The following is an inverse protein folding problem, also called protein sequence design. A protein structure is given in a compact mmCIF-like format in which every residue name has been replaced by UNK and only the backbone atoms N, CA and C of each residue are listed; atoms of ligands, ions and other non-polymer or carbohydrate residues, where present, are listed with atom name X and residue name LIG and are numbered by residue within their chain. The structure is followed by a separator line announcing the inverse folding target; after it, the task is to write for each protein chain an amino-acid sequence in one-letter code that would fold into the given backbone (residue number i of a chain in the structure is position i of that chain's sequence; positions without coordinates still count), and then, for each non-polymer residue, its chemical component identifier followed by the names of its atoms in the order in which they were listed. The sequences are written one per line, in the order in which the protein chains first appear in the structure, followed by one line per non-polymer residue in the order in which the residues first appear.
data_IF_173254363732
#
_entry.id   IF_173254363732
#
_cell.length_a   1.000
_cell.length_b   1.000
_cell.length_c   1.000
_cell.angle_alpha   90.00
_cell.angle_beta   90.00
_cell.angle_gamma   90.00
#
_symmetry.space_group_name_H-M   'P 1'
#
loop_
_entity.id
_entity.type
_entity.pdbx_description
1 polymer ?
#
# COMPACT_ATOMS: atom_id res chain seq x y z
N UNK A 1 22.36 20.10 12.29
CA UNK A 1 21.92 19.28 11.86
C UNK A 1 22.15 18.67 11.59
N UNK A 2 21.94 18.52 11.55
CA UNK A 2 21.16 18.38 11.21
C UNK A 2 21.37 17.44 10.72
N UNK A 3 21.37 17.62 10.34
CA UNK A 3 21.06 17.11 9.91
C UNK A 3 20.26 16.67 9.79
N UNK A 4 19.79 16.51 9.31
CA UNK A 4 19.39 15.92 9.46
C UNK A 4 19.63 14.69 8.99
N UNK A 5 19.03 14.97 8.71
CA UNK A 5 19.61 14.21 8.70
C UNK A 5 19.54 13.40 8.72
N UNK A 6 19.69 13.83 8.40
CA UNK A 6 19.02 13.35 8.20
C UNK A 6 18.49 12.52 8.80
N UNK A 7 18.50 13.16 9.16
CA UNK A 7 17.90 12.25 10.31
C UNK A 7 16.83 11.51 9.43
N UNK A 8 16.99 11.17 7.87
CA UNK A 8 16.46 10.70 7.06
C UNK A 8 15.69 8.83 7.52
N UNK A 9 15.39 9.00 9.03
CA UNK A 9 14.60 7.99 9.06
C UNK A 9 13.30 7.61 8.21
N UNK A 10 13.69 6.52 7.80
CA UNK A 10 12.16 5.84 6.95
C UNK A 10 11.70 4.55 7.47
N UNK A 11 10.72 5.05 6.67
CA UNK A 11 9.52 3.97 6.97
C UNK A 11 8.86 3.42 5.89
N UNK A 12 8.52 2.29 5.49
CA UNK A 12 8.20 1.91 4.29
C UNK A 12 7.01 1.48 4.48
N UNK A 13 5.98 1.83 3.68
CA UNK A 13 4.22 0.70 3.69
C UNK A 13 3.80 0.54 2.21
N UNK A 14 3.87 -0.50 2.48
CA UNK A 14 2.57 -1.66 0.89
C UNK A 14 1.34 -1.41 1.36
N UNK A 15 0.40 -1.10 0.77
CA UNK A 15 -0.69 -1.35 0.82
C UNK A 15 -1.78 -1.21 -0.16
N UNK A 16 -3.13 -1.80 0.32
CA UNK A 16 -3.83 -2.38 -1.01
C UNK A 16 -5.25 -1.73 -0.44
N UNK A 17 -6.35 -1.37 -1.15
CA UNK A 17 -7.66 -0.47 -1.03
C UNK A 17 -8.12 -1.72 -1.61
N UNK A 18 -9.25 -1.33 -1.45
CA UNK A 18 -10.76 -2.06 -2.24
C UNK A 18 -11.70 -1.12 -1.98
N UNK A 19 -13.02 -1.03 -3.44
CA UNK A 19 -14.08 -0.59 -3.61
C UNK A 19 -15.07 -0.11 -2.30
N UNK A 20 -14.93 -1.07 -1.77
CA UNK A 20 -15.48 -2.05 -0.70
C UNK A 20 -15.26 -0.84 0.61
N UNK A 21 -13.95 -0.31 0.73
CA UNK A 21 -13.58 0.07 2.11
C UNK A 21 -12.58 -0.71 2.95
N UNK A 22 -11.99 -1.58 2.24
CA UNK A 22 -11.53 -2.51 2.85
C UNK A 22 -9.97 -2.30 2.86
N UNK A 23 -9.02 -1.69 3.80
CA UNK A 23 -7.72 -1.44 3.49
C UNK A 23 -6.61 -2.70 4.60
N UNK A 24 -5.65 -3.17 3.50
CA UNK A 24 -4.69 -3.98 4.27
C UNK A 24 -3.12 -3.38 4.15
N UNK A 25 -2.66 -3.62 5.26
CA UNK A 25 -1.00 -2.60 5.07
C UNK A 25 0.25 -3.69 5.57
N UNK A 26 1.45 -3.42 5.39
CA UNK A 26 2.38 -3.85 5.65
C UNK A 26 3.19 -3.33 6.08
N UNK A 27 4.14 -2.56 7.01
CA UNK A 27 5.11 -1.57 7.38
C UNK A 27 6.47 -2.63 7.30
N UNK A 28 7.72 -1.66 6.58
CA UNK A 28 8.79 -2.36 6.36
C UNK A 28 10.01 -1.74 6.32
N UNK A 29 11.18 -1.65 6.56
CA UNK A 29 11.99 -0.86 6.85
C UNK A 29 13.06 -0.56 5.53
N UNK A 30 13.07 -2.01 5.40
CA UNK A 30 14.19 -2.20 3.83
C UNK A 30 13.55 -1.51 2.52
N UNK A 31 14.39 -1.82 1.66
CA UNK A 31 13.34 -1.48 -0.01
C UNK A 31 12.45 -2.79 -0.39
N UNK A 32 11.72 -2.21 -0.70
CA UNK A 32 10.51 -3.40 -1.81
C UNK A 32 11.54 -3.93 -2.21
N UNK A 33 11.28 -5.16 -2.42
CA UNK A 33 11.76 -6.64 -3.10
C UNK A 33 10.82 -7.79 -3.33
N UNK A 34 10.94 -8.76 -4.11
CA UNK A 34 9.79 -9.82 -4.79
C UNK A 34 9.47 -10.20 -3.54
N UNK A 35 10.23 -10.59 -2.29
CA UNK A 35 9.87 -11.66 -1.24
C UNK A 35 9.10 -10.69 -0.39
N UNK A 36 9.10 -9.62 -0.15
CA UNK A 36 8.15 -8.75 0.46
C UNK A 36 6.87 -8.09 -0.49
N UNK A 37 6.80 -7.89 -1.49
CA UNK A 37 5.83 -7.93 -2.44
C UNK A 37 4.79 -9.68 -2.17
N UNK A 38 5.53 -10.95 -2.12
CA UNK A 38 5.04 -12.11 -2.16
C UNK A 38 4.87 -12.06 -0.60
N UNK A 39 5.70 -11.63 0.51
CA UNK A 39 5.13 -11.57 1.66
C UNK A 39 3.43 -11.29 1.82
N UNK A 40 3.42 -10.02 1.06
CA UNK A 40 1.99 -8.79 1.31
C UNK A 40 1.11 -9.73 1.10
N UNK A 41 1.40 -9.98 -0.19
CA UNK A 41 0.39 -11.17 -1.47
C UNK A 41 0.02 -12.06 -0.90
N UNK A 42 0.88 -12.77 0.07
CA UNK A 42 0.28 -14.09 0.71
C UNK A 42 -0.59 -13.63 2.21
N UNK A 43 -0.91 -12.63 2.76
CA UNK A 43 -1.27 -11.85 3.42
C UNK A 43 -2.90 -11.58 3.10
N UNK A 44 -2.86 -11.06 1.80
CA UNK A 44 -3.69 -11.11 1.40
C UNK A 44 -4.80 -12.35 1.01
N UNK A 45 -4.34 -13.19 0.51
CA UNK A 45 -5.19 -14.01 0.19
C UNK A 45 -5.52 -14.44 1.59
N UNK A 46 -4.54 -14.92 2.73
CA UNK A 46 -4.89 -15.41 4.12
C UNK A 46 -6.49 -14.56 4.51
N UNK A 47 -6.31 -13.08 4.31
CA UNK A 47 -7.33 -12.45 4.93
C UNK A 47 -8.58 -12.57 4.21
N UNK A 48 -8.26 -13.12 3.13
CA UNK A 48 -10.02 -12.92 2.05
C UNK A 48 -10.34 -14.95 2.03
N UNK A 49 -11.58 -14.92 2.02
CA UNK A 49 -12.20 -15.87 1.33
C UNK A 49 -12.34 -16.30 -0.33
N UNK A 50 -12.18 -15.30 -0.78
CA UNK A 50 -12.69 -15.29 -2.03
C UNK A 50 -11.12 -15.07 -2.84
N UNK A 51 -11.63 -15.57 -4.28
CA UNK A 51 -10.18 -15.14 -4.83
C UNK A 51 -10.09 -13.35 -5.13
N UNK A 52 -8.60 -13.67 -4.89
CA UNK A 52 -8.51 -11.76 -4.99
C UNK A 52 -8.01 -11.37 -6.16
N UNK A 53 -8.28 -10.19 -6.80
CA UNK A 53 -7.58 -9.70 -7.91
C UNK A 53 -7.30 -8.21 -7.57
N UNK A 54 -5.70 -8.55 -7.86
CA UNK A 54 -5.21 -7.41 -7.32
C UNK A 54 -4.40 -6.38 -8.39
N UNK A 55 -4.85 -5.35 -8.08
CA UNK A 55 -4.29 -3.94 -9.83
C UNK A 55 -2.73 -3.78 -8.62
N UNK A 56 -2.12 -3.44 -9.32
CA UNK A 56 -0.34 -2.96 -9.61
C UNK A 56 -0.20 -1.79 -10.40
N UNK A 57 0.82 -0.98 -9.55
CA UNK A 57 0.82 -0.48 -10.45
C UNK A 57 2.31 -0.80 -11.40
N UNK A 58 2.77 -0.34 -12.44
CA UNK A 58 4.04 -0.81 -13.29
C UNK A 58 5.19 -0.75 -13.05
N UNK A 59 5.23 -1.30 -11.84
CA UNK A 59 6.87 -1.08 -11.04
C UNK A 59 7.93 -2.10 -11.30
N UNK A 60 9.10 -2.28 -11.37
CA UNK A 60 9.69 -3.35 -11.98
C UNK A 60 9.44 -4.70 -11.09
N UNK A 61 9.73 -4.36 -9.73
CA UNK A 61 9.52 -5.26 -8.77
C UNK A 61 8.15 -6.33 -8.91
N UNK A 62 7.06 -5.70 -9.58
CA UNK A 62 5.93 -6.49 -9.42
C UNK A 62 5.89 -7.17 -10.83
N UNK A 63 7.14 -7.51 -11.62
CA UNK A 63 7.45 -8.13 -13.20
C UNK A 63 8.47 -9.41 -12.58
N UNK A 64 8.60 -9.54 -11.56
CA UNK A 64 9.78 -10.25 -10.89
C UNK A 64 9.67 -11.50 -11.06
N UNK A 65 10.37 -12.40 -11.69
CA UNK A 65 10.40 -13.78 -11.84
C UNK A 65 9.89 -14.83 -10.67
N UNK A 66 10.62 -14.27 -9.44
CA UNK A 66 9.59 -14.73 -8.31
C UNK A 66 8.68 -14.90 -8.02
N UNK A 67 8.08 -13.63 -8.46
CA UNK A 67 6.44 -12.77 -8.07
C UNK A 67 5.71 -13.54 -9.11
N UNK A 68 6.17 -13.95 -10.29
CA UNK A 68 5.34 -14.20 -11.00
C UNK A 68 5.00 -16.05 -11.12
N UNK A 69 6.55 -16.76 -10.96
CA UNK A 69 6.26 -18.37 -10.05
C UNK A 69 5.47 -18.21 -8.74
N UNK A 70 5.19 -17.55 -8.02
CA UNK A 70 4.65 -17.45 -7.10
C UNK A 70 2.87 -17.20 -7.46
N UNK A 71 2.62 -16.54 -8.61
CA UNK A 71 1.13 -16.40 -8.64
C UNK A 71 1.01 -17.26 -9.53
N UNK A 72 1.86 -18.24 -10.48
CA UNK A 72 1.47 -18.86 -11.14
C UNK A 72 1.08 -20.28 -10.12
N UNK A 73 1.43 -20.38 -9.08
CA UNK A 73 1.53 -21.28 -8.08
C UNK A 73 -0.11 -21.28 -7.11
N UNK A 74 -0.31 -19.97 -7.32
CA UNK A 74 -1.35 -19.21 -6.42
C UNK A 74 -2.67 -18.67 -7.25
N UNK A 75 -2.68 -18.95 -8.81
CA UNK A 75 -3.61 -18.81 -9.51
C UNK A 75 -4.48 -18.64 -9.50
N UNK A 76 -5.60 -19.66 -8.16
CA UNK A 76 -6.65 -19.99 -7.96
C UNK A 76 -7.11 -19.16 -7.11
N UNK A 77 -6.10 -18.26 -6.53
CA UNK A 77 -6.15 -17.88 -5.19
C UNK A 77 -6.24 -16.37 -5.65
N UNK A 78 -5.38 -15.88 -6.27
CA UNK A 78 -4.94 -14.40 -7.04
C UNK A 78 -4.89 -14.39 -8.25
N UNK A 79 -5.38 -13.13 -8.61
CA UNK A 79 -4.82 -12.56 -10.22
C UNK A 79 -4.24 -11.30 -10.01
N UNK A 80 -3.59 -10.89 -10.88
CA UNK A 80 -2.98 -9.65 -10.92
C UNK A 80 -3.11 -9.07 -12.47
N UNK A 81 -3.37 -7.77 -12.41
CA UNK A 81 -3.57 -6.77 -13.34
C UNK A 81 -2.76 -5.55 -13.11
N UNK A 82 -2.23 -5.10 -14.11
CA UNK A 82 -1.42 -3.99 -14.18
C UNK A 82 -1.91 -2.83 -14.57
N UNK A 83 -1.55 -1.82 -13.49
CA UNK A 83 -2.33 -0.26 -14.47
C UNK A 83 -1.47 0.02 -15.58
N UNK A 84 -1.73 0.89 -16.21
CA UNK A 84 -1.49 1.42 -17.64
C UNK A 84 0.10 1.90 -16.95
N UNK A 85 1.44 2.27 -17.34
CA UNK A 85 2.26 3.48 -16.82
C UNK A 85 2.17 4.61 -17.03
N UNK A 86 2.41 5.38 -15.60
CA UNK A 86 2.58 6.90 -15.63
C UNK A 86 0.77 7.02 -15.30
N UNK A 87 0.05 6.66 -15.34
CA UNK A 87 -1.56 6.56 -15.01
C UNK A 87 -1.71 6.75 -13.00
N UNK A 88 -0.82 7.38 -12.46
CA UNK A 88 -0.85 7.40 -10.76
C UNK A 88 -2.40 8.06 -10.23
N UNK A 89 -2.87 8.53 -11.23
CA UNK A 89 -4.41 9.16 -11.54
C UNK A 89 -5.44 7.99 -11.08
N UNK A 90 -5.29 7.03 -11.42
CA UNK A 90 -5.98 5.95 -11.67
C UNK A 90 -5.86 4.49 -10.35
N UNK A 91 -5.24 5.09 -9.35
CA UNK A 91 -4.80 4.24 -8.34
C UNK A 91 -5.16 5.08 -7.16
N UNK A 92 -5.97 4.44 -6.52
CA UNK A 92 -6.82 5.15 -5.28
C UNK A 92 -5.57 4.76 -4.03
N UNK A 93 -4.64 4.27 -3.88
CA UNK A 93 -3.49 3.84 -2.96
C UNK A 93 -2.97 5.12 -3.14
N UNK A 94 -2.50 5.57 -4.12
CA UNK A 94 -1.76 7.20 -3.87
C UNK A 94 -2.51 8.87 -3.52
N UNK A 95 -3.80 8.36 -3.28
CA UNK A 95 -4.46 8.97 -2.31
C UNK A 95 -4.49 8.86 -0.86
N UNK A 96 -4.41 7.82 -0.59
CA UNK A 96 -3.94 6.88 0.82
C UNK A 96 -3.26 7.87 1.08
N UNK A 97 -2.07 6.94 0.41
CA UNK A 97 -0.56 7.78 0.32
C UNK A 97 0.12 9.00 0.68
N UNK A 98 -1.21 10.14 0.12
CA UNK A 98 -1.28 11.17 0.26
C UNK A 98 -1.67 11.87 1.68
N UNK A 99 -2.50 11.23 2.28
CA UNK A 99 -3.79 11.57 3.23
C UNK A 99 -2.59 10.87 4.63
N UNK A 100 -2.56 10.11 4.44
CA UNK A 100 -1.07 9.51 4.86
C UNK A 100 -0.43 10.25 5.69
N UNK A 101 0.76 10.52 4.37
CA UNK A 101 2.11 11.89 4.62
C UNK A 101 1.15 13.23 5.44
N UNK A 102 0.39 13.68 5.15
CA UNK A 102 -0.09 14.57 5.64
C UNK A 102 -0.13 14.64 7.44
N UNK A 103 -0.96 13.00 7.50
CA UNK A 103 -1.23 12.83 9.05
C UNK A 103 0.53 12.60 10.01
N UNK A 104 0.90 12.14 9.07
CA UNK A 104 2.54 11.60 9.80
C UNK A 104 2.95 13.17 10.52
N UNK A 105 2.78 14.09 8.96
CA UNK A 105 3.61 15.24 9.43
C UNK A 105 3.05 16.27 9.71
N UNK A 106 1.35 16.35 10.91
CA UNK A 106 1.29 17.07 10.95
C UNK A 106 1.56 16.59 12.44
N UNK A 107 1.08 17.66 13.80
CA UNK A 107 1.33 17.63 14.78
C UNK A 107 2.67 17.71 15.23
N UNK A 108 3.21 17.03 16.39
CA UNK A 108 4.64 16.52 16.78
C UNK A 108 5.53 15.48 15.63
N UNK A 109 6.55 16.44 15.20
CA UNK A 109 7.44 15.70 14.13
C UNK A 109 7.90 14.63 15.07
N UNK A 110 7.58 13.50 14.06
CA UNK A 110 9.08 12.04 14.47
C UNK A 110 9.62 12.40 14.10
N UNK A 111 10.74 11.77 15.95
CA UNK A 111 12.40 11.73 15.48
C UNK A 111 12.83 10.40 15.35
N UNK A 112 12.14 9.08 15.41
CA UNK A 112 12.86 7.97 15.30
C UNK A 112 12.00 7.03 14.48
N UNK A 113 12.46 5.57 13.73
CA UNK A 113 11.78 4.89 13.31
C UNK A 113 10.75 4.33 13.61
N UNK A 114 10.81 4.21 15.31
CA UNK A 114 9.70 3.92 16.15
C UNK A 114 8.38 4.46 15.90
N UNK A 115 8.98 6.07 16.07
CA UNK A 115 7.98 7.30 16.28
C UNK A 115 7.21 7.30 15.19
N UNK A 116 7.94 7.01 13.66
CA UNK A 116 7.08 7.38 12.23
C UNK A 116 6.15 5.72 12.21
N UNK A 117 6.81 4.62 12.79
CA UNK A 117 5.98 3.36 12.59
C UNK A 117 4.63 3.36 13.79
N UNK A 118 4.71 3.91 14.17
CA UNK A 118 3.96 4.24 15.29
C UNK A 118 2.67 4.72 15.00
N UNK A 119 3.04 6.40 14.35
CA UNK A 119 2.00 7.06 13.93
C UNK A 119 1.32 6.47 12.25
N UNK A 120 2.37 5.59 11.39
CA UNK A 120 1.79 5.34 10.20
C UNK A 120 0.73 4.30 10.62
N UNK A 121 1.30 2.97 11.28
CA UNK A 121 0.00 2.19 11.86
C UNK A 121 -1.26 2.61 13.06
N UNK A 122 -0.95 3.98 13.91
CA UNK A 122 -2.20 4.36 13.95
C UNK A 122 -2.85 5.08 12.74
N UNK A 123 -2.57 5.47 12.37
CA UNK A 123 -3.28 6.29 11.25
C UNK A 123 -3.94 5.47 10.41
N UNK A 124 -3.35 4.00 9.77
CA UNK A 124 -3.22 2.95 9.09
C UNK A 124 -4.74 2.36 9.66
N UNK A 125 -4.65 1.96 11.01
CA UNK A 125 -5.81 1.61 12.25
C UNK A 125 -7.10 1.69 12.08
N UNK A 126 -6.72 3.34 12.19
CA UNK A 126 -8.14 4.42 12.20
C UNK A 126 -8.76 4.19 10.98
N UNK A 127 -7.85 3.95 9.83
CA UNK A 127 -8.07 4.33 8.60
C UNK A 127 -9.58 2.75 8.01
N UNK A 128 -8.81 1.82 8.97
CA UNK A 128 -9.44 -0.14 8.66
C UNK A 128 -10.95 0.25 9.12
N UNK A 129 -10.83 1.28 10.66
CA UNK A 129 -12.25 1.48 11.35
C UNK A 129 -13.41 2.50 10.51
N UNK A 130 -12.98 2.95 9.05
CA UNK A 130 -13.66 4.07 8.37
C UNK A 130 -13.64 3.46 6.87
N UNK A 131 -14.29 2.53 6.70
CA UNK A 131 -14.35 2.08 5.25
C UNK A 131 -14.74 2.86 4.15
N UNK A 132 -15.99 3.94 4.87
CA UNK A 132 -16.59 4.76 3.91
C UNK A 132 -15.48 6.00 3.01
N UNK A 133 -14.75 6.40 4.28
CA UNK A 133 -13.60 7.19 3.85
C UNK A 133 -12.30 6.68 2.82
N UNK A 134 -12.56 5.05 2.94
CA UNK A 134 -11.23 4.36 1.88
C UNK A 134 -12.31 4.11 1.02
N UNK A 135 -13.27 3.80 0.73
CA UNK A 135 -14.31 3.96 -0.14
C UNK A 135 -14.23 5.26 -1.03
N UNK A 136 -14.11 6.46 -0.51
CA UNK A 136 -14.19 7.75 -1.56
C UNK A 136 -12.74 7.93 -1.82
N UNK A 137 -11.85 7.14 -1.76
CA UNK A 137 -10.36 7.16 -2.67
C UNK A 137 -10.66 7.06 -3.68
N UNK A 138 -11.77 5.37 -4.14
CA UNK A 138 -12.27 5.68 -5.85
C UNK A 138 -13.20 6.48 -6.61
N UNK A 139 -13.45 7.80 -5.70
CA UNK A 139 -14.67 8.41 -6.36
C UNK A 139 -13.89 9.88 -6.45
N UNK A 140 -12.24 9.56 -6.47
CA UNK A 140 -11.87 11.08 -7.00
C UNK A 140 -12.25 11.36 -9.05
N UNK A 141 -11.97 12.50 -9.24
CA UNK A 141 -12.38 12.16 -10.92
C UNK A 141 -12.01 11.73 -11.59
N UNK A 142 -10.84 11.45 -11.31
CA UNK A 142 -9.88 10.57 -12.40
C UNK A 142 -10.23 8.82 -12.04
N UNK A 143 -10.78 8.83 -11.27
CA UNK A 143 -11.60 7.32 -11.19
C UNK A 143 -12.76 7.09 -11.56
N UNK A 144 -13.60 8.34 -11.62
CA UNK A 144 -14.68 8.27 -11.59
C UNK A 144 -15.16 7.56 -13.52
N UNK A 145 -14.19 7.86 -13.91
CA UNK A 145 -14.31 6.96 -14.97
C UNK A 145 -14.32 5.62 -15.79
N UNK A 146 -13.64 4.85 -14.33
CA UNK A 146 -13.44 3.43 -14.09
C UNK A 146 -14.38 2.86 -13.77
#
# INVERSE_FOLDING_TARGET
MLPVETKRQRVNMISAVSSQGKVRFMIYQDTMNQQRLIQFMERLIRSSKQKVFLILDNLKVHHGKLAAAWLERHKDKMEVFFLPPYAPEYNPDEYLNHALKISVHSGQLPYTVEDISHKVRSFMRKLQHRPHLVSCFFHYQALSYL
#
